data_IF_020197054407
#
_entry.id   IF_020197054407
#
_cell.length_a   1.000
_cell.length_b   1.000
_cell.length_c   1.000
_cell.angle_alpha   90.00
_cell.angle_beta   90.00
_cell.angle_gamma   90.00
#
_symmetry.space_group_name_H-M   'P 1'
#
loop_
_entity.id
_entity.type
_entity.pdbx_description
1 polymer ?
#
# COMPACT_ATOMS: atom_id res chain seq x y z
N UNK A 1 -1.86 8.89 -21.72
CA UNK A 1 -2.58 9.16 -21.07
C UNK A 1 -2.42 10.75 -21.62
N UNK A 2 -3.60 11.52 -22.26
CA UNK A 2 -3.57 12.24 -23.32
C UNK A 2 -3.80 13.85 -22.45
N UNK A 3 -2.27 14.69 -21.96
CA UNK A 3 -2.37 15.57 -20.74
C UNK A 3 -3.44 16.45 -21.22
N UNK A 4 -3.40 17.21 -23.12
CA UNK A 4 -4.21 17.92 -23.24
C UNK A 4 -5.96 17.90 -23.02
N UNK A 5 -6.44 16.55 -22.85
CA UNK A 5 -7.64 15.80 -22.62
C UNK A 5 -8.03 16.65 -21.06
N UNK A 6 -6.91 15.56 -19.97
CA UNK A 6 -7.06 15.87 -18.83
C UNK A 6 -6.78 17.58 -18.01
N UNK A 7 -6.08 18.21 -19.06
CA UNK A 7 -6.14 19.75 -18.14
C UNK A 7 -7.59 20.46 -18.90
N UNK A 8 -8.02 20.09 -20.18
CA UNK A 8 -9.53 20.11 -20.65
C UNK A 8 -10.71 19.80 -19.18
N UNK A 9 -10.00 19.12 -18.12
CA UNK A 9 -11.20 19.12 -17.46
C UNK A 9 -11.63 17.45 -17.27
N UNK A 10 -10.93 16.83 -18.32
CA UNK A 10 -11.77 14.84 -18.18
C UNK A 10 -11.62 14.49 -17.21
N UNK A 11 -10.44 14.90 -16.34
CA UNK A 11 -9.92 14.29 -14.97
C UNK A 11 -10.80 14.68 -13.98
N UNK A 12 -11.99 15.38 -14.08
CA UNK A 12 -13.01 15.59 -12.95
C UNK A 12 -14.18 14.46 -13.33
N UNK A 13 -14.26 13.82 -12.60
CA UNK A 13 -15.76 13.01 -12.09
C UNK A 13 -16.78 13.46 -12.07
N UNK A 14 -17.67 12.73 -12.38
CA UNK A 14 -19.31 13.69 -12.23
C UNK A 14 -19.49 13.88 -10.76
N UNK A 15 -18.95 12.61 -9.72
CA UNK A 15 -19.21 12.91 -8.74
C UNK A 15 -18.46 14.66 -7.81
N UNK A 16 -17.38 14.92 -8.41
CA UNK A 16 -16.61 16.03 -8.08
C UNK A 16 -16.91 17.19 -8.68
N UNK A 17 -17.84 16.78 -9.63
CA UNK A 17 -18.53 18.05 -10.38
C UNK A 17 -19.72 18.77 -9.74
N UNK A 18 -20.49 17.72 -9.46
CA UNK A 18 -21.74 17.69 -8.40
C UNK A 18 -21.23 18.08 -7.47
N UNK A 19 -20.11 17.82 -6.41
CA UNK A 19 -19.96 18.88 -5.52
C UNK A 19 -19.38 20.12 -5.42
N UNK A 20 -18.80 20.21 -6.29
CA UNK A 20 -18.19 21.70 -6.74
C UNK A 20 -19.82 22.61 -7.38
N UNK A 21 -20.50 22.23 -7.54
CA UNK A 21 -21.71 22.78 -7.86
C UNK A 21 -23.05 22.91 -6.57
N UNK A 22 -21.97 22.47 -5.54
CA UNK A 22 -22.88 22.43 -4.22
C UNK A 22 -23.70 21.44 -3.74
N UNK A 23 -23.99 20.05 -4.38
CA UNK A 23 -24.45 19.80 -3.95
C UNK A 23 -23.32 19.01 -2.40
N UNK A 24 -23.94 18.98 -1.18
CA UNK A 24 -23.10 18.25 -0.22
C UNK A 24 -23.79 16.57 -0.05
N UNK A 25 -22.26 15.82 -0.03
CA UNK A 25 -22.74 15.10 -0.33
C UNK A 25 -22.83 14.17 1.32
N UNK A 26 -23.40 13.05 1.67
CA UNK A 26 -23.55 12.19 2.34
C UNK A 26 -22.66 11.58 3.14
N UNK A 27 -21.46 11.99 4.17
CA UNK A 27 -20.38 11.34 4.47
C UNK A 27 -20.45 10.22 5.28
N UNK A 28 -20.07 9.24 5.50
CA UNK A 28 -20.04 8.47 6.16
C UNK A 28 -18.47 8.10 6.94
N UNK A 29 -19.10 8.21 8.38
CA UNK A 29 -17.93 8.92 9.09
C UNK A 29 -16.65 7.59 10.04
N UNK A 30 -17.41 6.88 10.24
CA UNK A 30 -17.25 5.65 11.16
C UNK A 30 -16.42 4.23 10.45
N UNK A 31 -15.22 4.61 10.63
CA UNK A 31 -14.44 3.14 9.62
C UNK A 31 -14.61 2.05 10.50
N UNK A 32 -14.74 0.92 10.15
CA UNK A 32 -14.61 -0.69 10.77
C UNK A 32 -13.11 -1.59 10.26
N UNK A 33 -12.84 -1.06 9.32
CA UNK A 33 -11.22 -2.29 8.93
C UNK A 33 -10.40 -1.97 9.49
N UNK A 34 -9.62 -0.71 9.79
CA UNK A 34 -8.19 -0.42 10.42
C UNK A 34 -8.29 -0.65 11.45
N UNK A 35 -7.16 -0.77 12.54
CA UNK A 35 -6.25 -0.90 14.00
C UNK A 35 -6.73 0.80 13.79
N UNK A 36 -6.61 1.44 14.93
CA UNK A 36 -6.81 2.58 15.16
C UNK A 36 -5.38 3.78 14.95
N UNK A 37 -4.36 3.03 15.57
CA UNK A 37 -3.03 3.41 14.74
C UNK A 37 -2.57 3.97 13.16
N UNK A 38 -3.33 2.43 12.30
CA UNK A 38 -3.33 2.91 11.18
C UNK A 38 -4.04 4.20 10.65
N UNK A 39 -5.39 4.41 11.26
CA UNK A 39 -6.28 5.47 10.71
C UNK A 39 -5.54 6.65 11.32
N UNK A 40 -4.82 6.80 12.10
CA UNK A 40 -4.95 7.84 12.18
C UNK A 40 -4.35 9.09 11.88
N UNK A 41 -3.01 8.43 10.59
CA UNK A 41 -2.44 9.91 9.90
C UNK A 41 -3.49 9.46 8.88
N UNK A 42 -3.94 8.70 7.62
CA UNK A 42 -5.36 9.21 6.68
C UNK A 42 -6.22 10.07 7.42
N UNK A 43 -6.90 9.63 8.40
CA UNK A 43 -7.88 10.41 9.19
C UNK A 43 -7.56 12.28 9.25
N UNK A 44 -6.42 12.24 9.67
CA UNK A 44 -6.04 14.11 9.88
C UNK A 44 -5.82 14.18 8.53
N UNK A 45 -5.07 13.74 7.79
CA UNK A 45 -4.55 14.08 6.56
C UNK A 45 -5.68 14.46 5.89
N UNK A 46 -6.20 13.30 5.09
CA UNK A 46 -7.06 13.06 3.82
C UNK A 46 -8.52 13.64 4.31
N UNK A 47 -9.12 13.44 5.84
CA UNK A 47 -10.41 13.72 6.29
C UNK A 47 -10.92 14.69 7.78
N UNK A 48 -9.44 15.60 7.75
CA UNK A 48 -9.56 16.48 8.70
C UNK A 48 -9.97 16.02 10.03
N UNK A 49 -9.47 14.94 10.13
CA UNK A 49 -9.57 14.22 11.54
C UNK A 49 -11.53 13.64 11.91
N UNK A 50 -11.90 13.52 10.93
CA UNK A 50 -13.38 13.06 11.03
C UNK A 50 -13.88 11.58 11.12
N UNK A 51 -12.34 11.06 10.79
CA UNK A 51 -12.56 9.69 10.76
C UNK A 51 -12.74 9.13 12.14
N UNK A 52 -13.85 8.36 12.11
CA UNK A 52 -14.15 7.62 13.94
C UNK A 52 -13.91 6.03 14.05
N UNK A 53 -13.26 6.05 14.47
CA UNK A 53 -12.93 4.02 14.61
C UNK A 53 -14.18 3.52 15.67
N UNK A 54 -14.61 2.53 14.41
CA UNK A 54 -15.86 1.63 14.78
C UNK A 54 -15.39 0.27 15.33
N UNK A 55 -14.11 0.29 15.53
CA UNK A 55 -13.52 -0.48 16.18
C UNK A 55 -12.52 -0.33 17.14
N UNK A 56 -11.56 -1.49 18.01
CA UNK A 56 -10.87 -1.44 18.93
C UNK A 56 -9.38 -1.39 18.36
N UNK A 57 -8.52 -1.16 18.88
CA UNK A 57 -6.91 -1.74 19.39
C UNK A 57 -7.30 -3.38 19.40
N UNK A 58 -7.81 -3.91 20.26
CA UNK A 58 -8.03 -5.13 20.62
C UNK A 58 -8.78 -6.01 19.52
N UNK A 59 -9.85 -5.58 18.85
CA UNK A 59 -10.20 -6.15 17.87
C UNK A 59 -9.96 -6.35 16.28
N UNK A 60 -8.50 -5.76 16.50
CA UNK A 60 -7.07 -5.91 15.27
C UNK A 60 -5.73 -6.37 15.74
N UNK A 61 -5.87 -6.82 16.85
CA UNK A 61 -4.83 -7.94 17.63
C UNK A 61 -5.24 -9.42 16.68
N UNK A 62 -4.44 -9.99 16.02
CA UNK A 62 -4.28 -11.34 15.20
C UNK A 62 -4.01 -12.27 16.27
N UNK A 63 -4.73 -13.12 16.52
CA UNK A 63 -5.10 -14.45 17.27
C UNK A 63 -3.75 -15.01 16.76
N UNK A 64 -2.52 -15.62 18.01
CA UNK A 64 -1.93 -16.47 17.76
C UNK A 64 -1.06 -16.18 16.38
N UNK A 65 -0.30 -14.77 16.56
CA UNK A 65 0.37 -13.89 15.46
C UNK A 65 1.27 -13.39 16.48
N UNK A 66 2.47 -14.32 16.53
CA UNK A 66 3.78 -13.77 17.32
C UNK A 66 4.57 -13.48 15.97
N UNK A 67 4.42 -11.87 15.70
CA UNK A 67 5.36 -10.71 14.96
C UNK A 67 5.59 -9.66 16.49
N UNK A 68 6.71 -9.62 16.20
CA UNK A 68 7.44 -8.57 17.07
C UNK A 68 7.56 -6.86 16.23
N UNK A 69 6.82 -5.98 16.68
CA UNK A 69 6.42 -4.46 16.17
C UNK A 69 7.30 -3.76 16.55
N UNK A 70 8.28 -2.75 16.24
CA UNK A 70 8.79 -2.00 16.62
C UNK A 70 8.34 -1.36 17.99
N UNK A 71 6.94 -0.88 17.81
CA UNK A 71 6.07 -0.52 18.62
C UNK A 71 5.30 -1.41 18.87
N UNK A 72 5.10 -1.99 20.30
CA UNK A 72 4.29 -3.25 19.88
C UNK A 72 3.04 -3.03 19.84
N UNK A 73 2.29 -1.70 20.08
CA UNK A 73 0.97 -1.19 20.25
C UNK A 73 0.68 -0.84 18.98
N UNK A 74 1.44 -0.34 18.12
CA UNK A 74 1.30 0.19 16.83
C UNK A 74 1.58 -0.98 15.81
N UNK A 75 0.70 -1.06 15.09
CA UNK A 75 1.29 -2.77 13.94
C UNK A 75 1.54 -1.83 12.58
N UNK A 76 2.71 -1.14 12.83
CA UNK A 76 2.99 -0.12 11.51
C UNK A 76 4.29 0.17 11.52
N UNK A 77 5.32 0.21 11.21
CA UNK A 77 6.47 0.75 10.64
C UNK A 77 6.95 1.19 9.29
N UNK A 78 7.91 2.31 9.46
CA UNK A 78 8.61 2.80 7.99
C UNK A 78 10.13 1.87 7.78
N UNK A 79 10.00 0.92 6.85
CA UNK A 79 11.63 0.30 7.24
C UNK A 79 12.67 1.09 6.01
N UNK A 80 13.36 1.90 6.87
CA UNK A 80 14.14 2.61 6.04
C UNK A 80 15.45 1.99 4.98
N UNK A 81 15.35 2.16 3.86
CA UNK A 81 15.86 1.09 2.69
C UNK A 81 16.92 1.90 2.07
N UNK A 82 17.59 2.09 2.20
CA UNK A 82 18.74 3.05 0.94
C UNK A 82 19.44 1.66 -0.02
N UNK A 83 18.48 2.12 -1.12
CA UNK A 83 19.31 1.37 -2.10
C UNK A 83 19.13 1.95 -3.68
N UNK A 84 19.36 1.83 -4.65
CA UNK A 84 19.38 1.97 -6.15
C UNK A 84 18.42 2.18 -6.59
N UNK A 85 17.70 2.96 -7.40
CA UNK A 85 16.57 2.50 -7.97
C UNK A 85 17.26 2.11 -9.67
N UNK A 86 16.23 1.05 -10.67
CA UNK A 86 17.00 0.52 -11.50
C UNK A 86 15.49 0.71 -12.64
N UNK A 87 16.17 1.31 -13.80
CA UNK A 87 15.18 1.09 -15.08
C UNK A 87 14.61 -0.41 -15.24
N UNK A 88 13.29 -0.13 -15.26
CA UNK A 88 13.36 -2.39 -16.19
C UNK A 88 13.16 -2.04 -17.46
N UNK A 89 13.47 -3.66 -17.55
CA UNK A 89 13.48 -4.00 -18.76
C UNK A 89 12.51 -3.33 -19.99
N UNK A 90 11.67 -3.10 -19.63
CA UNK A 90 10.47 -2.23 -20.11
C UNK A 90 10.56 -1.03 -20.86
N UNK A 91 11.62 -0.18 -19.78
CA UNK A 91 12.07 0.81 -20.20
C UNK A 91 11.31 2.01 -19.86
N UNK A 92 10.30 2.31 -19.02
CA UNK A 92 9.59 2.84 -18.91
C UNK A 92 8.64 2.67 -17.12
N UNK A 93 9.30 1.79 -16.62
CA UNK A 93 9.10 1.31 -15.27
C UNK A 93 10.15 1.07 -14.45
N UNK A 94 10.34 1.54 -13.18
CA UNK A 94 11.21 1.03 -12.16
C UNK A 94 11.36 0.18 -11.13
N UNK A 95 12.40 -0.36 -10.91
CA UNK A 95 12.64 -1.60 -9.69
C UNK A 95 13.82 -0.96 -8.77
N UNK A 96 13.89 -1.47 -7.58
CA UNK A 96 14.45 -1.30 -6.56
C UNK A 96 14.82 -2.70 -5.90
N UNK A 97 16.21 -3.77 -5.99
CA UNK A 97 16.67 -4.73 -5.53
C UNK A 97 16.47 -4.85 -4.31
N UNK A 98 17.32 -3.70 -3.99
CA UNK A 98 17.66 -3.81 -2.25
C UNK A 98 15.84 -3.87 -1.52
N UNK A 99 14.80 -2.89 -1.61
CA UNK A 99 13.69 -2.98 -1.20
C UNK A 99 13.02 -4.23 -1.08
N UNK A 100 13.30 -4.70 -2.89
CA UNK A 100 12.95 -6.33 -3.01
C UNK A 100 13.41 -7.10 -2.04
N UNK A 101 14.49 -7.19 -1.84
CA UNK A 101 15.27 -8.30 -0.93
C UNK A 101 14.48 -7.99 0.56
N UNK A 102 14.41 -6.82 0.96
CA UNK A 102 13.32 -6.76 2.24
C UNK A 102 11.95 -7.07 2.30
N UNK A 103 11.00 -6.74 1.51
CA UNK A 103 9.58 -6.92 0.85
C UNK A 103 9.85 -8.41 1.27
N UNK A 104 10.83 -9.05 0.43
CA UNK A 104 10.23 -10.74 0.49
C UNK A 104 10.86 -11.71 2.23
N UNK A 105 11.46 -10.19 2.56
CA UNK A 105 12.12 -10.87 3.79
C UNK A 105 11.25 -10.66 5.24
N UNK A 106 10.60 -9.72 5.29
CA UNK A 106 8.88 -9.20 5.82
C UNK A 106 7.90 -9.73 5.50
N UNK A 107 7.78 -10.45 3.99
CA UNK A 107 6.46 -11.40 3.66
C UNK A 107 7.00 -13.23 4.51
N UNK A 108 8.41 -13.03 4.39
CA UNK A 108 8.49 -14.56 4.91
C UNK A 108 8.35 -14.61 6.44
N UNK A 109 8.81 -13.17 7.12
CA UNK A 109 8.51 -13.17 8.60
C UNK A 109 7.00 -13.13 8.93
N UNK A 110 6.26 -12.17 7.98
CA UNK A 110 4.72 -12.40 8.53
C UNK A 110 4.10 -13.69 8.63
N UNK A 111 4.51 -14.46 7.25
CA UNK A 111 3.92 -16.28 7.26
C UNK A 111 4.49 -17.19 8.19
N UNK A 112 5.99 -16.98 8.51
CA UNK A 112 6.68 -17.67 10.00
C UNK A 112 6.07 -17.51 11.17
N UNK A 113 5.42 -15.75 11.27
CA UNK A 113 4.27 -15.41 12.45
C UNK A 113 3.26 -15.95 12.61
N UNK A 114 2.54 -16.69 12.05
CA UNK A 114 1.26 -17.16 11.59
C UNK A 114 0.30 -16.27 10.76
N UNK A 115 0.62 -15.32 9.47
CA UNK A 115 -0.29 -15.04 8.75
C UNK A 115 -0.39 -16.17 7.57
N UNK A 116 -1.33 -16.27 6.86
CA UNK A 116 -1.43 -16.66 6.05
C UNK A 116 -1.61 -16.04 4.78
N UNK A 117 -1.16 -16.55 3.19
CA UNK A 117 -0.90 -15.84 2.17
C UNK A 117 -2.15 -15.35 1.60
N UNK A 118 -2.89 -15.39 1.77
CA UNK A 118 -4.34 -14.30 1.40
C UNK A 118 -4.37 -13.39 2.64
N UNK A 119 -4.14 -13.71 3.52
CA UNK A 119 -3.86 -12.11 4.10
C UNK A 119 -3.20 -11.16 4.26
N UNK A 120 -1.78 -11.15 3.15
CA UNK A 120 -0.62 -10.54 2.83
C UNK A 120 -0.62 -9.91 1.27
N UNK A 121 -0.62 -8.62 1.06
CA UNK A 121 -1.00 -7.88 -0.03
C UNK A 121 0.30 -7.07 0.08
N UNK A 122 0.93 -6.62 -1.01
CA UNK A 122 2.02 -6.00 -1.73
C UNK A 122 2.00 -5.27 -2.58
N UNK A 123 1.66 -3.38 -1.77
CA UNK A 123 1.35 -2.57 -2.59
C UNK A 123 2.70 -2.14 -3.65
N UNK A 124 2.67 -1.87 -4.89
CA UNK A 124 4.27 -0.73 -5.30
C UNK A 124 3.33 0.00 -6.36
N UNK A 125 4.46 0.86 -6.91
CA UNK A 125 2.93 2.07 -7.83
C UNK A 125 4.26 1.78 -9.15
N UNK A 126 5.11 0.74 -9.23
CA UNK A 126 5.57 0.49 -10.40
C UNK A 126 6.13 -1.52 -10.51
N UNK A 127 5.25 -1.09 -12.15
CA UNK A 127 4.86 -2.47 -12.80
C UNK A 127 6.36 -3.33 -13.11
N UNK A 128 7.28 -2.46 -13.14
CA UNK A 128 8.60 -3.38 -12.78
C UNK A 128 9.27 -3.90 -11.68
N UNK A 129 8.91 -3.37 -10.42
CA UNK A 129 8.90 -3.63 -9.21
C UNK A 129 7.85 -4.88 -8.94
N UNK A 130 6.15 -4.54 -9.06
CA UNK A 130 5.45 -5.82 -9.35
C UNK A 130 6.07 -7.02 -9.62
N UNK A 131 6.71 -7.05 -11.28
CA UNK A 131 6.90 -8.31 -11.61
C UNK A 131 8.52 -8.78 -11.07
N UNK A 132 9.35 -7.52 -10.86
CA UNK A 132 10.48 -8.41 -10.00
C UNK A 132 10.29 -9.21 -9.16
N UNK A 133 9.31 -8.09 -7.95
CA UNK A 133 9.19 -9.06 -6.60
C UNK A 133 8.27 -10.30 -7.34
N UNK A 134 7.22 -10.31 -8.14
CA UNK A 134 6.57 -11.99 -8.07
C UNK A 134 8.01 -13.00 -8.97
N UNK A 135 8.50 -12.61 -9.34
CA UNK A 135 10.06 -13.65 -10.35
C UNK A 135 11.06 -13.86 -8.74
N UNK A 136 11.33 -12.64 -8.45
CA UNK A 136 12.32 -12.69 -6.77
C UNK A 136 11.77 -13.46 -5.87
N UNK A 137 10.39 -13.60 -5.10
CA UNK A 137 9.93 -14.79 -4.17
C UNK A 137 9.92 -15.98 -4.30
N UNK A 138 9.71 -16.15 -6.02
CA UNK A 138 9.57 -17.87 -6.68
C UNK A 138 11.04 -18.63 -6.23
N UNK A 139 12.03 -17.42 -6.62
CA UNK A 139 13.37 -17.56 -6.94
C UNK A 139 14.59 -17.47 -5.42
N UNK A 140 13.77 -17.16 -4.75
CA UNK A 140 14.65 -16.38 -3.49
C UNK A 140 14.13 -17.16 -2.50
N UNK A 141 13.00 -17.01 -2.06
CA UNK A 141 12.52 -17.27 -1.01
C UNK A 141 12.28 -18.07 -0.64
N UNK A 142 12.64 -18.20 0.72
CA UNK A 142 13.09 -19.19 1.66
C UNK A 142 12.07 -20.04 2.40
N UNK A 143 10.33 -19.83 1.71
CA UNK A 143 9.48 -20.87 1.72
C UNK A 143 9.30 -21.11 0.99
N UNK A 144 8.17 -22.73 0.90
CA UNK A 144 7.67 -23.25 -0.39
C UNK A 144 6.87 -22.42 -0.72
N UNK A 145 7.99 -21.95 -2.54
CA UNK A 145 6.87 -21.31 -3.40
C UNK A 145 6.02 -20.70 -3.79
N UNK A 146 4.64 -21.80 -3.43
CA UNK A 146 3.41 -22.22 -3.42
C UNK A 146 2.79 -20.76 -2.56
N UNK A 147 3.72 -20.76 -1.63
CA UNK A 147 2.94 -19.85 -0.74
C UNK A 147 3.25 -17.88 -0.82
N UNK A 148 4.33 -18.10 -1.52
CA UNK A 148 4.68 -16.68 -1.87
C UNK A 148 3.68 -15.89 -3.36
N UNK A 149 3.11 -17.22 -4.25
CA UNK A 149 2.55 -17.31 -5.35
C UNK A 149 0.80 -16.80 -5.16
N UNK A 150 0.42 -17.22 -4.05
CA UNK A 150 -0.75 -16.76 -3.22
C UNK A 150 -0.69 -15.20 -2.33
N UNK A 151 0.26 -14.62 -2.40
CA UNK A 151 0.59 -13.60 -2.10
C UNK A 151 -0.07 -12.57 -2.85
N UNK A 152 -0.78 -11.28 -2.73
CA UNK A 152 -1.05 -10.54 -4.08
C UNK A 152 -0.10 -9.79 -4.20
N UNK A 153 0.39 -9.40 -5.21
CA UNK A 153 1.29 -8.24 -5.63
C UNK A 153 0.65 -7.73 -6.91
N UNK A 154 0.37 -6.01 -6.18
CA UNK A 154 -0.76 -5.45 -7.35
C UNK A 154 -0.41 -3.85 -7.23
N UNK A 155 -0.07 -2.88 -8.27
CA UNK A 155 -0.51 -1.24 -7.94
C UNK A 155 -1.52 -1.09 -7.25
N UNK A 156 -1.47 0.10 -6.49
CA UNK A 156 -2.64 0.38 -5.66
C UNK A 156 -3.92 0.79 -6.27
N UNK A 157 -3.89 1.03 -7.59
CA UNK A 157 -4.98 1.53 -8.37
C UNK A 157 -5.64 0.22 -8.43
N UNK A 158 -5.29 -1.15 -8.97
CA UNK A 158 -5.70 -2.28 -8.61
C UNK A 158 -5.64 -2.65 -7.20
N UNK A 159 -5.43 -1.95 -6.28
CA UNK A 159 -6.04 -2.51 -4.98
C UNK A 159 -7.17 -1.51 -4.25
N UNK A 160 -7.49 -1.05 -4.97
CA UNK A 160 -8.63 0.11 -4.29
C UNK A 160 -10.00 -0.65 -4.43
N UNK A 161 -10.57 -0.70 -2.77
CA UNK A 161 -11.73 -1.14 -2.95
C UNK A 161 -11.48 -2.72 -2.31
N UNK A 162 -10.64 -2.88 -2.14
CA UNK A 162 -9.90 -4.28 -1.49
C UNK A 162 -8.89 -4.28 -0.28
N UNK A 163 -9.17 -4.97 0.75
CA UNK A 163 -8.50 -5.03 1.92
C UNK A 163 -7.59 -6.52 2.26
N UNK A 164 -6.71 -6.19 2.77
CA UNK A 164 -5.38 -7.14 3.50
C UNK A 164 -5.72 -7.13 4.78
N UNK A 165 -5.26 -8.10 5.76
CA UNK A 165 -4.74 -7.91 7.30
C UNK A 165 -3.52 -7.06 7.07
N UNK A 166 -2.51 -7.89 6.31
CA UNK A 166 -1.28 -7.03 6.43
C UNK A 166 -1.04 -6.44 4.73
N UNK A 167 -0.78 -5.47 5.11
CA UNK A 167 0.02 -4.64 3.91
C UNK A 167 1.64 -4.31 3.86
N UNK A 168 2.35 -4.47 2.76
CA UNK A 168 3.45 -3.98 2.66
C UNK A 168 3.61 -3.34 1.27
N UNK A 169 3.99 -1.86 1.73
CA UNK A 169 4.27 -1.00 0.66
C UNK A 169 5.49 -0.48 0.39
N UNK A 170 6.03 -0.89 -1.30
CA UNK A 170 7.46 -0.59 -1.79
C UNK A 170 7.03 0.74 -3.01
N UNK A 171 7.67 1.21 -1.93
CA UNK A 171 8.22 2.75 -2.65
C UNK A 171 8.96 3.01 -3.88
N UNK A 172 9.93 2.32 -4.02
CA UNK A 172 10.89 1.88 -5.13
C UNK A 172 11.80 3.09 -5.22
N UNK A 173 11.16 4.30 -5.55
CA UNK A 173 12.00 5.08 -5.59
C UNK A 173 12.96 5.62 -4.94
N UNK A 174 14.50 6.27 -5.14
CA UNK A 174 15.34 6.36 -3.95
C UNK A 174 16.43 7.55 -5.26
N UNK A 175 16.19 8.59 -5.73
CA UNK A 175 17.40 9.30 -6.58
C UNK A 175 16.93 10.73 -5.93
N UNK A 176 18.36 12.12 -5.85
CA UNK A 176 17.95 13.05 -5.79
C UNK A 176 17.18 14.41 -6.15
N UNK A 177 16.74 14.00 -7.74
CA UNK A 177 16.09 15.33 -8.83
C UNK A 177 15.38 14.27 -9.77
N UNK A 178 15.14 13.26 -9.84
CA UNK A 178 13.83 12.63 -10.61
C UNK A 178 12.81 12.46 -9.79
N UNK A 179 11.94 13.37 -9.66
CA UNK A 179 10.84 12.84 -8.70
C UNK A 179 9.94 11.90 -8.40
N UNK A 180 9.18 11.54 -7.01
CA UNK A 180 8.59 10.58 -7.19
C UNK A 180 7.53 9.86 -7.78
N UNK A 181 7.59 10.63 -9.06
CA UNK A 181 6.32 10.29 -10.01
C UNK A 181 4.97 9.71 -9.34
N UNK A 182 4.53 8.83 -9.31
CA UNK A 182 3.45 7.70 -8.81
C UNK A 182 3.54 8.33 -7.24
N UNK A 183 4.09 8.19 -6.76
CA UNK A 183 3.64 8.73 -5.53
C UNK A 183 3.75 10.44 -5.12
N UNK A 184 3.44 10.99 -5.82
CA UNK A 184 3.22 12.76 -5.81
C UNK A 184 2.18 12.90 -5.47
N UNK A 185 1.00 11.84 -6.28
CA UNK A 185 -0.82 12.15 -5.75
C UNK A 185 -1.01 11.92 -4.43
N UNK A 186 -1.08 12.60 -3.47
CA UNK A 186 -1.89 12.38 -2.26
C UNK A 186 -3.07 11.43 -1.87
N UNK A 187 -3.71 11.28 -3.19
CA UNK A 187 -4.85 10.14 -3.27
C UNK A 187 -4.74 9.02 -3.33
N UNK A 188 -3.33 8.57 -4.08
CA UNK A 188 -2.91 7.16 -4.04
C UNK A 188 -2.25 6.73 -3.17
N UNK A 189 -1.33 7.52 -2.05
CA UNK A 189 -1.00 7.46 -0.83
C UNK A 189 -2.17 7.47 0.40
N UNK A 190 -3.03 8.03 0.25
CA UNK A 190 -4.28 7.66 0.86
C UNK A 190 -5.01 6.01 0.81
N UNK A 191 -5.14 5.64 -0.62
CA UNK A 191 -5.52 4.14 -0.92
C UNK A 191 -4.61 3.70 0.02
N UNK A 192 -3.23 3.35 -0.57
CA UNK A 192 -2.05 2.50 -0.22
C UNK A 192 -2.30 2.37 1.45
N UNK A 193 -2.02 3.74 2.58
CA UNK A 193 -2.32 3.11 3.55
C UNK A 193 -3.61 2.69 4.64
N UNK A 194 -4.60 2.91 3.49
CA UNK A 194 -5.89 1.79 3.96
C UNK A 194 -6.49 1.01 3.70
N UNK A 195 -5.47 -0.05 3.14
CA UNK A 195 -5.81 -1.19 2.70
C UNK A 195 -5.08 -1.89 3.76
N UNK A 196 -4.76 -2.08 4.75
CA UNK A 196 -4.51 -2.97 5.84
C UNK A 196 -5.94 -2.92 6.88
N UNK A 197 -5.95 -3.86 7.69
CA UNK A 197 -6.98 -4.48 8.72
C UNK A 197 -6.23 -3.79 10.00
#
# INVERSE_FOLDING_TARGET
MCKKAAKAGLSQSLFERLVVLGIRPIRLQVQYRMHPALSAFPSNIFYEGSLQNGVTAADRIKKGFDFQWPQPDKPMFFYVTQGQEEIASSGTSYLNRTEAANVEKITTRLLKAGAKPDQIGIITPYEGQRSYLVQYMQFSGSLHTKLYQQVEIASVDAFQGREKDFIILSCVRANEHQGIGFLNDPRRLNVALTRAK
#
